data_IF_605083302447
#
_entry.id   IF_605083302447
#
_cell.length_a   1.000
_cell.length_b   1.000
_cell.length_c   1.000
_cell.angle_alpha   90.00
_cell.angle_beta   90.00
_cell.angle_gamma   90.00
#
_symmetry.space_group_name_H-M   'P 1'
#
loop_
_entity.id
_entity.type
_entity.pdbx_description
1 polymer ?
#
# COMPACT_ATOMS: atom_id res chain seq x y z
N UNK A 1 -0.61 -21.62 23.36
CA UNK A 1 -1.49 -20.52 23.57
C UNK A 1 -2.20 -19.99 22.06
N UNK A 2 -3.56 -19.84 21.85
CA UNK A 2 -3.98 -18.91 20.89
C UNK A 2 -3.35 -17.42 20.40
N UNK A 3 -2.76 -17.20 19.32
CA UNK A 3 -2.29 -15.84 19.24
C UNK A 3 -3.40 -14.56 20.04
N UNK A 4 -4.66 -14.92 20.92
CA UNK A 4 -5.74 -14.23 21.05
C UNK A 4 -5.48 -14.10 22.85
N UNK A 5 -4.90 -14.80 23.07
CA UNK A 5 -4.35 -14.91 24.32
C UNK A 5 -3.16 -14.87 25.18
N UNK A 6 -2.24 -14.24 24.08
CA UNK A 6 -1.05 -14.20 24.42
C UNK A 6 -1.22 -12.47 24.30
N UNK A 7 -1.91 -11.83 23.43
CA UNK A 7 -2.14 -10.07 22.86
C UNK A 7 -3.23 -9.38 23.59
N UNK A 8 -3.99 -10.29 24.40
CA UNK A 8 -5.03 -9.78 25.36
C UNK A 8 -4.53 -8.64 25.96
N UNK A 9 -3.36 -8.28 26.86
CA UNK A 9 -2.81 -7.84 27.90
C UNK A 9 -2.38 -6.55 27.10
N UNK A 10 -1.75 -7.04 25.98
CA UNK A 10 -1.58 -5.50 25.16
C UNK A 10 -2.52 -4.71 24.15
N UNK A 11 -3.68 -5.44 24.09
CA UNK A 11 -4.99 -4.78 23.51
C UNK A 11 -5.76 -4.40 24.68
N UNK A 12 -5.51 -4.71 25.80
CA UNK A 12 -5.99 -3.74 27.06
C UNK A 12 -5.57 -2.48 27.06
N UNK A 13 -4.15 -2.51 27.10
CA UNK A 13 -2.99 -1.32 27.37
C UNK A 13 -2.67 -0.51 25.98
N UNK A 14 -3.95 -0.62 25.29
CA UNK A 14 -3.13 0.18 23.58
C UNK A 14 -1.88 1.28 23.89
N UNK A 15 -0.72 1.65 23.36
CA UNK A 15 -0.31 2.69 23.48
C UNK A 15 -0.62 3.86 22.09
N UNK A 16 -0.19 4.87 22.00
CA UNK A 16 -0.51 6.06 20.85
C UNK A 16 0.12 6.05 20.12
N UNK A 17 -0.27 6.01 18.51
CA UNK A 17 0.38 6.34 17.37
C UNK A 17 0.29 7.30 16.46
N UNK A 18 1.44 8.40 16.09
CA UNK A 18 0.57 9.30 15.75
C UNK A 18 0.58 9.75 14.31
N UNK A 19 1.20 8.59 13.38
CA UNK A 19 1.51 8.95 12.32
C UNK A 19 1.95 7.07 11.66
N UNK A 20 1.18 6.85 10.65
CA UNK A 20 0.83 5.70 9.69
C UNK A 20 2.04 5.56 8.37
N UNK A 21 3.04 5.06 7.97
CA UNK A 21 2.70 5.41 6.43
C UNK A 21 2.71 3.47 6.10
N UNK A 22 2.49 3.86 5.01
CA UNK A 22 2.46 2.27 4.00
C UNK A 22 2.87 2.78 3.10
N UNK A 23 3.26 1.05 2.47
CA UNK A 23 4.06 1.71 0.34
C UNK A 23 3.63 -0.15 -0.26
N UNK A 24 2.56 0.53 -0.96
CA UNK A 24 2.65 -0.69 -1.76
C UNK A 24 2.90 -0.39 -3.28
N UNK A 25 3.66 -1.43 -3.55
CA UNK A 25 4.22 -1.79 -4.68
C UNK A 25 3.65 -2.70 -5.90
N UNK A 26 3.05 -2.46 -6.86
CA UNK A 26 2.25 -3.67 -7.86
C UNK A 26 1.42 -2.81 -9.08
N UNK A 27 1.06 -3.86 -9.89
CA UNK A 27 0.33 -3.12 -10.79
C UNK A 27 -1.27 -2.95 -11.00
N UNK A 28 -1.71 -1.92 -10.83
CA UNK A 28 -3.31 -1.58 -10.86
C UNK A 28 -3.59 -2.41 -11.42
N UNK A 29 -5.38 -3.16 -10.72
CA UNK A 29 -6.28 -3.78 -11.81
C UNK A 29 -6.77 -2.29 -12.48
N UNK A 30 -8.64 -2.48 -12.67
CA UNK A 30 -9.68 -1.75 -12.99
C UNK A 30 -9.17 -0.82 -11.92
N UNK A 31 -8.77 0.66 -12.83
CA UNK A 31 -8.86 1.97 -12.64
C UNK A 31 -9.96 2.98 -12.81
N UNK A 32 -10.71 3.73 -11.70
CA UNK A 32 -12.05 4.02 -11.92
C UNK A 32 -11.66 5.61 -11.14
N UNK A 33 -11.56 5.97 -13.10
CA UNK A 33 -11.19 7.77 -12.56
C UNK A 33 -12.78 8.53 -12.19
N UNK A 34 -12.47 9.04 -10.89
CA UNK A 34 -13.58 10.16 -10.49
C UNK A 34 -13.54 11.71 -10.53
N UNK A 35 -14.42 12.63 -10.17
CA UNK A 35 -14.38 14.03 -10.48
C UNK A 35 -12.86 14.15 -9.54
N UNK A 36 -13.32 13.80 -8.27
CA UNK A 36 -12.31 14.18 -6.94
C UNK A 36 -11.36 13.54 -6.68
N UNK A 37 -10.88 12.23 -7.33
CA UNK A 37 -9.93 11.05 -7.34
C UNK A 37 -9.76 10.03 -8.17
N UNK A 38 -9.04 9.64 -8.39
CA UNK A 38 -8.32 8.22 -8.66
C UNK A 38 -8.76 6.85 -7.87
N UNK A 39 -9.38 5.59 -8.09
CA UNK A 39 -9.97 5.06 -7.31
C UNK A 39 -9.31 3.40 -8.13
N UNK A 40 -8.60 2.46 -6.83
CA UNK A 40 -8.34 1.54 -7.05
C UNK A 40 -8.54 0.41 -5.99
N UNK A 41 -8.31 -0.88 -6.38
CA UNK A 41 -8.32 -2.14 -5.15
C UNK A 41 -6.60 -2.54 -5.65
N UNK A 42 -6.10 -3.29 -5.01
CA UNK A 42 -5.19 -3.72 -4.69
C UNK A 42 -5.32 -5.12 -3.67
N UNK A 43 -4.73 -5.70 -3.67
CA UNK A 43 -5.37 -7.29 -3.30
C UNK A 43 -3.36 -7.69 -3.15
N UNK A 44 -3.09 -7.42 -1.20
CA UNK A 44 -1.23 -8.64 -1.40
C UNK A 44 -2.19 -9.85 -1.02
N UNK A 45 -1.46 -10.89 -1.63
CA UNK A 45 -1.42 -12.38 -1.73
C UNK A 45 -0.61 -13.18 -0.86
N UNK A 46 0.41 -12.57 -0.79
CA UNK A 46 1.57 -13.44 0.46
C UNK A 46 2.37 -12.27 0.75
N UNK A 47 2.33 -12.99 2.64
CA UNK A 47 3.45 -11.74 3.19
C UNK A 47 5.00 -12.29 3.42
N UNK A 48 5.86 -11.40 3.80
CA UNK A 48 7.00 -12.03 4.24
C UNK A 48 7.01 -13.25 5.06
N UNK A 49 8.27 -13.77 5.01
CA UNK A 49 8.72 -14.96 6.03
C UNK A 49 9.01 -14.41 7.43
N UNK A 50 8.30 -14.43 8.43
CA UNK A 50 8.51 -13.85 9.62
C UNK A 50 9.61 -14.88 10.36
N UNK A 51 10.31 -14.40 11.04
CA UNK A 51 11.35 -15.03 12.16
C UNK A 51 10.43 -15.87 13.26
N UNK A 52 11.17 -17.01 13.71
CA UNK A 52 10.66 -17.69 14.66
C UNK A 52 10.06 -17.12 15.79
N UNK A 53 8.69 -17.88 16.30
CA UNK A 53 8.45 -17.08 17.63
C UNK A 53 7.31 -16.24 17.09
N UNK A 54 7.39 -15.63 16.17
CA UNK A 54 5.93 -14.69 15.44
C UNK A 54 4.76 -15.64 15.38
N UNK A 55 3.45 -14.82 15.19
CA UNK A 55 2.30 -15.68 14.60
C UNK A 55 2.36 -15.66 13.06
N UNK A 56 1.70 -16.46 12.44
CA UNK A 56 1.84 -16.92 11.24
C UNK A 56 0.98 -15.33 10.35
N UNK A 57 1.55 -14.79 9.59
CA UNK A 57 0.69 -13.78 8.66
C UNK A 57 -0.71 -14.43 8.17
N UNK A 58 -1.70 -13.95 8.31
CA UNK A 58 -3.37 -14.85 8.08
C UNK A 58 -2.58 -14.91 6.38
N UNK A 59 -3.58 -15.78 5.49
CA UNK A 59 -3.36 -15.95 4.35
C UNK A 59 -4.82 -15.76 3.64
N UNK A 60 -5.76 -14.77 3.80
CA UNK A 60 -6.51 -14.01 3.48
C UNK A 60 -6.13 -13.05 3.04
N UNK A 61 -6.39 -12.55 1.46
CA UNK A 61 -5.66 -11.61 0.82
C UNK A 61 -6.43 -10.49 1.57
N UNK A 62 -5.78 -9.40 1.95
CA UNK A 62 -5.67 -8.10 2.22
C UNK A 62 -6.20 -7.17 1.44
N UNK A 63 -7.23 -6.55 0.98
CA UNK A 63 -7.83 -5.60 -0.11
C UNK A 63 -7.29 -4.29 0.51
N UNK A 64 -7.21 -3.63 -0.38
CA UNK A 64 -6.38 -2.10 -0.36
C UNK A 64 -6.73 -1.46 -1.39
N UNK A 65 -7.83 -0.42 -0.67
CA UNK A 65 -8.47 0.69 -1.66
C UNK A 65 -7.91 1.97 -1.78
N UNK A 66 -7.07 2.16 -2.73
CA UNK A 66 -6.45 3.34 -2.60
C UNK A 66 -7.43 4.69 -3.40
N UNK A 67 -7.04 5.49 -2.64
CA UNK A 67 -7.59 7.03 -2.93
C UNK A 67 -6.33 7.76 -3.68
N UNK A 68 -6.12 8.40 -4.68
CA UNK A 68 -5.01 8.88 -5.29
C UNK A 68 -5.64 10.36 -6.04
N UNK A 69 -5.39 11.76 -5.34
CA UNK A 69 -5.46 12.93 -5.76
C UNK A 69 -5.11 12.79 -7.60
N UNK A 70 -5.62 13.34 -8.78
CA UNK A 70 -5.61 13.83 -9.92
C UNK A 70 -3.76 13.58 -10.49
N UNK A 71 -3.60 14.94 -9.31
CA UNK A 71 -2.31 15.89 -9.44
C UNK A 71 -0.68 14.19 -9.54
N UNK A 72 -0.95 13.60 -8.45
CA UNK A 72 -0.14 12.10 -7.91
C UNK A 72 -0.48 11.11 -8.81
N UNK A 73 -1.80 10.98 -10.03
CA UNK A 73 -2.15 10.20 -11.30
C UNK A 73 -1.56 10.21 -12.47
N UNK A 74 -0.70 11.98 -12.80
CA UNK A 74 -0.88 12.57 -13.98
C UNK A 74 0.59 12.00 -15.00
N UNK A 75 0.17 11.22 -16.00
CA UNK A 75 1.27 10.49 -16.43
C UNK A 75 1.73 8.65 -16.34
N UNK A 76 0.92 8.70 -14.85
CA UNK A 76 0.30 7.31 -14.44
C UNK A 76 0.26 6.29 -15.97
N UNK A 77 -0.72 6.26 -16.13
CA UNK A 77 -1.32 5.44 -17.45
C UNK A 77 -0.24 5.66 -18.01
N UNK A 78 0.06 6.08 -18.94
CA UNK A 78 1.01 6.50 -19.89
C UNK A 78 2.41 5.71 -19.46
N UNK A 79 3.09 5.87 -18.05
CA UNK A 79 4.15 4.78 -18.21
C UNK A 79 3.62 3.61 -17.56
N UNK A 80 2.26 2.97 -17.04
CA UNK A 80 2.07 1.51 -16.91
C UNK A 80 1.07 0.85 -18.25
N UNK A 81 1.58 1.76 -19.81
CA UNK A 81 1.72 1.14 -20.88
C UNK A 81 2.80 0.02 -20.82
N UNK A 82 3.85 0.35 -19.97
CA UNK A 82 5.18 -0.65 -20.39
C UNK A 82 4.90 -2.03 -19.14
N UNK A 83 4.48 -2.87 -19.97
CA UNK A 83 4.22 -4.38 -18.65
C UNK A 83 4.99 -4.48 -17.31
N UNK A 84 6.50 -4.03 -17.60
CA UNK A 84 7.79 -4.55 -16.81
C UNK A 84 7.74 -3.24 -15.69
N UNK A 85 7.05 -2.16 -15.31
CA UNK A 85 6.24 -0.64 -14.88
C UNK A 85 5.75 -1.39 -13.93
N UNK A 86 5.77 -0.87 -12.61
CA UNK A 86 4.79 -0.92 -11.30
C UNK A 86 4.78 0.34 -11.00
N UNK A 87 3.38 0.61 -10.10
CA UNK A 87 3.14 1.40 -9.12
C UNK A 87 3.86 1.24 -7.85
N UNK A 88 4.68 2.33 -7.13
CA UNK A 88 4.97 2.32 -5.81
C UNK A 88 3.70 3.78 -5.43
N UNK A 89 3.06 3.29 -4.30
CA UNK A 89 2.11 4.28 -3.87
C UNK A 89 2.45 3.93 -2.13
N UNK A 90 2.96 5.61 -1.89
CA UNK A 90 3.19 5.81 -0.72
C UNK A 90 1.88 6.68 0.36
N UNK A 91 1.58 6.38 1.06
CA UNK A 91 0.21 7.17 1.67
C UNK A 91 -0.11 6.62 3.09
N UNK A 92 -1.02 7.24 3.85
CA UNK A 92 -1.70 7.13 4.93
C UNK A 92 -2.96 5.60 5.38
N UNK A 93 -2.87 4.87 6.10
CA UNK A 93 -3.82 3.74 6.11
C UNK A 93 -4.32 4.05 7.16
N UNK A 94 -5.62 3.25 6.97
CA UNK A 94 -6.55 3.12 7.60
C UNK A 94 -7.26 1.76 7.90
N UNK A 95 -7.89 1.12 8.65
CA UNK A 95 -9.27 0.19 7.92
C UNK A 95 -10.27 0.77 7.78
N UNK A 96 -10.95 0.48 6.89
CA UNK A 96 -12.13 0.55 6.38
C UNK A 96 -13.45 -0.46 6.55
N UNK A 97 -14.16 -0.43 7.30
CA UNK A 97 -15.30 -1.47 7.89
C UNK A 97 -16.77 -1.56 6.83
N UNK A 98 -16.66 -0.28 6.16
CA UNK A 98 -17.64 -0.54 5.00
C UNK A 98 -16.69 -1.65 3.67
N UNK A 99 -15.88 -1.33 3.31
CA UNK A 99 -14.86 -2.69 2.18
C UNK A 99 -14.30 -3.32 2.92
N UNK A 100 -14.17 -3.84 4.01
CA UNK A 100 -13.80 -4.95 5.18
C UNK A 100 -12.27 -5.23 4.56
N UNK A 101 -11.47 -3.72 4.36
CA UNK A 101 -10.01 -3.81 4.07
C UNK A 101 -9.19 -2.56 4.28
N UNK A 102 -8.16 -2.33 3.75
CA UNK A 102 -7.54 -1.34 3.80
C UNK A 102 -7.36 0.06 3.25
N UNK A 103 -7.83 1.18 3.23
CA UNK A 103 -8.01 2.20 2.65
C UNK A 103 -6.50 2.95 2.75
N UNK A 104 -6.25 3.27 1.52
CA UNK A 104 -4.82 4.14 1.40
C UNK A 104 -4.89 5.38 0.48
N UNK A 105 -4.47 6.66 1.66
CA UNK A 105 -4.80 7.96 0.95
C UNK A 105 -3.51 8.29 0.67
N UNK A 106 -3.35 7.79 -0.97
CA UNK A 106 -1.93 8.22 -1.37
C UNK A 106 -1.58 9.48 -0.84
N UNK A 107 -0.23 9.80 -0.60
CA UNK A 107 0.46 11.48 -0.47
C UNK A 107 1.93 11.24 -1.16
N UNK A 108 2.24 9.91 -2.29
CA UNK A 108 2.94 10.02 -3.19
C UNK A 108 2.92 8.64 -4.17
N UNK A 109 3.09 9.30 -5.32
CA UNK A 109 2.81 8.14 -6.47
C UNK A 109 3.75 7.96 -7.66
N UNK A 110 4.73 7.17 -7.97
CA UNK A 110 5.20 7.30 -8.80
C UNK A 110 5.68 5.66 -9.29
N UNK A 111 6.62 5.22 -10.59
CA UNK A 111 6.76 4.10 -11.02
C UNK A 111 8.20 3.50 -10.24
N UNK A 112 7.93 2.06 -10.59
CA UNK A 112 9.42 1.49 -9.81
C UNK A 112 10.86 2.15 -11.36
N UNK A 113 10.09 2.53 -12.72
CA UNK A 113 11.04 2.33 -13.45
C UNK A 113 11.71 3.90 -13.71
N UNK A 114 10.40 4.95 -12.77
CA UNK A 114 10.52 6.37 -12.90
C UNK A 114 11.71 6.33 -11.73
N UNK A 115 10.84 6.25 -10.73
CA UNK A 115 11.90 5.52 -9.22
C UNK A 115 13.26 5.44 -9.70
N UNK A 116 14.27 4.24 -10.51
CA UNK A 116 15.42 4.20 -10.99
C UNK A 116 15.67 5.15 -11.82
N UNK A 117 15.06 5.63 -12.39
CA UNK A 117 16.20 7.08 -13.76
C UNK A 117 16.01 8.33 -12.07
N UNK A 118 15.40 8.39 -11.74
CA UNK A 118 16.01 9.63 -10.75
C UNK A 118 16.70 9.12 -9.54
N UNK A 119 17.36 8.05 -8.79
CA UNK A 119 18.41 7.49 -8.42
C UNK A 119 19.95 6.94 -9.02
N UNK A 120 19.68 7.10 -10.33
CA UNK A 120 20.70 6.65 -11.56
C UNK A 120 21.29 8.66 -11.56
N UNK A 121 20.02 9.40 -11.68
CA UNK A 121 20.83 10.61 -12.48
C UNK A 121 21.12 11.21 -11.05
N UNK A 122 21.19 10.89 -9.50
CA UNK A 122 22.14 11.55 -8.40
C UNK A 122 23.13 10.60 -8.11
N UNK A 123 23.64 9.96 -8.42
CA UNK A 123 24.66 8.85 -8.14
C UNK A 123 25.39 9.57 -9.67
N UNK A 124 25.33 10.48 -10.41
CA UNK A 124 26.45 11.12 -11.53
C UNK A 124 26.45 12.34 -11.85
N UNK A 125 25.98 13.04 -10.57
CA UNK A 125 26.34 14.26 -9.87
C UNK A 125 26.79 14.68 -8.86
#
# INVERSE_FOLDING_TARGET
>A
ATRMNVVRDALAQKGSISDVKITLVGRPGAVAVRPNCVLMAMANTRGPSLPKGLPDIPTTPTTYTVYIAHKHWRGMEEALANPDDALIIEGWAAYDPELEGIAVFATFVTTTLRRAQQKGSASDA
#
